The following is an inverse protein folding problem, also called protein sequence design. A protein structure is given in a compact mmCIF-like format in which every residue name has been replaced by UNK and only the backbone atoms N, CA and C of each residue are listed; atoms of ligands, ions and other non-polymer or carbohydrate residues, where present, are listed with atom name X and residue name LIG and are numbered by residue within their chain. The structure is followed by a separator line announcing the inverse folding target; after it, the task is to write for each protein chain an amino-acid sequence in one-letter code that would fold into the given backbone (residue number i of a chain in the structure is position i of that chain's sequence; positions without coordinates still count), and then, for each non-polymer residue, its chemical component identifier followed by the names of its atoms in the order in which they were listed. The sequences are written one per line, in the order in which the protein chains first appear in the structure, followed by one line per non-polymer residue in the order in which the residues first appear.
data_IF_451180077110
#
_entry.id   IF_451180077110
#
_cell.length_a   1.000
_cell.length_b   1.000
_cell.length_c   1.000
_cell.angle_alpha   90.00
_cell.angle_beta   90.00
_cell.angle_gamma   90.00
#
_symmetry.space_group_name_H-M   'P 1'
#
loop_
_entity.id
_entity.type
_entity.pdbx_description
1 polymer ?
#
# COMPACT_ATOMS: atom_id res chain seq x y z
N UNK A 1 19.69 -3.18 26.77
CA UNK A 1 18.58 -2.63 26.94
C UNK A 1 17.94 -2.87 25.63
N UNK A 2 16.68 -3.12 25.48
CA UNK A 2 15.93 -3.28 24.55
C UNK A 2 15.84 -4.16 23.20
N UNK A 3 16.49 -5.44 23.28
CA UNK A 3 16.38 -6.67 22.09
C UNK A 3 15.20 -7.89 22.89
N UNK A 4 14.22 -7.35 23.83
CA UNK A 4 13.39 -8.16 24.55
C UNK A 4 11.38 -7.99 24.24
N UNK A 5 11.34 -7.60 22.90
CA UNK A 5 9.92 -7.15 22.49
C UNK A 5 9.71 -7.92 20.91
N UNK A 6 10.61 -9.04 20.50
CA UNK A 6 9.86 -10.03 19.75
C UNK A 6 9.38 -11.74 19.84
N UNK A 7 9.65 -12.21 20.94
CA UNK A 7 9.53 -13.27 21.11
C UNK A 7 8.40 -13.54 22.12
N UNK A 8 7.33 -12.90 22.31
CA UNK A 8 6.00 -12.73 23.17
C UNK A 8 4.65 -12.95 22.37
N UNK A 9 5.01 -13.00 21.04
CA UNK A 9 3.63 -13.19 20.12
C UNK A 9 4.04 -13.87 19.32
N UNK A 10 4.52 -15.24 19.17
CA UNK A 10 4.59 -16.49 18.27
C UNK A 10 3.97 -17.73 18.84
N UNK A 11 3.16 -17.42 20.15
CA UNK A 11 2.46 -18.84 20.75
C UNK A 11 1.15 -18.12 20.91
N UNK A 12 0.13 -19.09 20.19
CA UNK A 12 -1.09 -19.52 20.20
C UNK A 12 -2.33 -18.50 19.40
N UNK A 13 -1.82 -18.44 18.18
CA UNK A 13 -3.50 -18.52 17.42
C UNK A 13 -3.93 -19.48 16.39
N UNK A 14 -4.32 -20.87 16.31
CA UNK A 14 -5.14 -21.36 15.21
C UNK A 14 -5.32 -19.91 14.47
N UNK A 15 -5.03 -19.98 13.42
CA UNK A 15 -4.91 -18.83 12.55
C UNK A 15 -6.41 -18.54 12.28
N UNK A 16 -7.58 -17.83 13.51
CA UNK A 16 -8.73 -17.92 12.95
C UNK A 16 -9.14 -18.45 11.54
N UNK A 17 -10.36 -19.01 11.73
CA UNK A 17 -10.71 -19.37 9.97
C UNK A 17 -11.45 -17.92 9.34
N UNK A 18 -11.97 -16.85 10.23
CA UNK A 18 -12.26 -15.64 10.18
C UNK A 18 -10.93 -14.81 9.28
N UNK A 19 -9.22 -15.05 9.60
CA UNK A 19 -8.10 -14.16 8.95
C UNK A 19 -8.04 -14.86 7.61
N UNK A 20 -8.34 -16.39 7.86
CA UNK A 20 -7.66 -17.29 6.15
C UNK A 20 -9.11 -17.36 5.52
N UNK A 21 -10.29 -16.74 6.00
CA UNK A 21 -11.67 -16.04 4.73
C UNK A 21 -10.91 -14.41 4.42
N UNK A 22 -10.80 -13.65 5.28
CA UNK A 22 -10.53 -12.10 5.53
C UNK A 22 -8.96 -12.12 3.90
N UNK A 23 -7.95 -13.26 4.47
CA UNK A 23 -6.78 -13.05 3.40
C UNK A 23 -6.87 -13.40 2.12
N UNK A 24 -7.98 -14.92 1.80
CA UNK A 24 -8.36 -15.35 0.85
C UNK A 24 -9.40 -14.35 -0.03
N UNK A 25 -10.14 -13.53 0.28
CA UNK A 25 -10.40 -12.46 -0.61
C UNK A 25 -10.19 -11.37 -0.89
N UNK A 26 -9.20 -10.76 0.09
CA UNK A 26 -7.83 -9.94 0.22
C UNK A 26 -7.10 -10.14 -1.27
N UNK A 27 -6.58 -11.59 -1.11
CA UNK A 27 -5.91 -11.96 -2.67
C UNK A 27 -6.52 -11.97 -3.89
N UNK A 28 -7.71 -12.34 -3.70
CA UNK A 28 -8.02 -12.52 -5.35
C UNK A 28 -8.56 -11.34 -5.88
N UNK A 29 -9.27 -10.34 -4.74
CA UNK A 29 -9.81 -9.19 -5.32
C UNK A 29 -8.24 -7.89 -5.38
N UNK A 30 -7.25 -8.09 -4.92
CA UNK A 30 -5.96 -6.80 -4.90
C UNK A 30 -4.99 -7.28 -4.80
N UNK A 31 -4.32 -7.06 -5.74
CA UNK A 31 -2.80 -6.90 -5.53
C UNK A 31 -2.43 -5.77 -4.73
N UNK A 32 -1.38 -6.26 -3.40
CA UNK A 32 -0.53 -5.21 -2.84
C UNK A 32 0.61 -4.89 -2.90
N UNK A 33 0.40 -3.46 -3.08
CA UNK A 33 1.56 -2.65 -3.18
C UNK A 33 2.11 -2.29 -1.80
N UNK A 34 3.70 -2.26 -1.76
CA UNK A 34 4.45 -1.60 0.17
C UNK A 34 4.95 -0.77 -0.37
N UNK A 35 4.55 0.14 -1.32
CA UNK A 35 5.86 1.36 -1.75
C UNK A 35 6.49 1.81 -0.48
N UNK A 36 7.92 1.90 -0.30
CA UNK A 36 8.94 2.09 0.17
C UNK A 36 9.19 3.95 0.21
N UNK A 37 8.81 4.66 1.12
CA UNK A 37 8.95 5.82 1.13
C UNK A 37 9.82 6.85 2.01
N UNK A 38 10.69 7.60 1.79
CA UNK A 38 11.78 8.14 2.96
C UNK A 38 10.86 8.90 3.86
N UNK A 39 11.11 8.88 5.45
CA UNK A 39 10.81 9.15 6.40
C UNK A 39 10.24 10.79 6.03
N UNK A 40 8.89 10.97 6.94
CA UNK A 40 8.67 12.55 6.76
C UNK A 40 7.55 12.51 5.07
N UNK A 41 8.01 12.06 4.05
CA UNK A 41 7.30 11.98 2.64
C UNK A 41 5.99 11.49 2.66
N UNK A 42 5.62 10.70 3.57
CA UNK A 42 4.29 10.15 3.88
C UNK A 42 3.01 11.71 3.97
N UNK A 43 3.72 12.07 5.05
CA UNK A 43 2.99 13.21 5.36
C UNK A 43 2.59 13.87 4.47
N UNK A 44 3.55 14.16 3.52
CA UNK A 44 3.19 14.84 2.41
C UNK A 44 1.98 14.36 1.75
N UNK A 45 2.65 12.77 1.17
CA UNK A 45 1.43 12.56 0.19
C UNK A 45 0.36 12.36 0.52
N UNK A 46 -0.08 12.28 2.10
CA UNK A 46 -1.48 12.57 2.89
C UNK A 46 -2.24 13.76 2.90
N UNK A 47 -1.03 14.83 2.94
CA UNK A 47 -1.79 16.08 2.71
C UNK A 47 -2.11 16.39 1.26
N UNK A 48 -1.38 16.44 0.28
CA UNK A 48 -2.15 16.20 -0.91
C UNK A 48 -2.95 15.30 -1.53
N UNK A 49 -3.23 14.27 -0.53
CA UNK A 49 -3.72 13.34 -1.15
C UNK A 49 -6.01 14.01 -0.64
N UNK A 50 -5.40 14.57 0.60
CA UNK A 50 -6.75 15.16 1.77
C UNK A 50 -7.23 16.64 0.22
N UNK A 51 -6.13 17.19 0.10
CA UNK A 51 -6.28 18.58 -0.58
C UNK A 51 -6.92 17.78 -2.10
N UNK A 52 -6.81 16.51 -2.62
CA UNK A 52 -7.30 16.40 -3.62
C UNK A 52 -8.81 15.73 -2.99
N UNK A 53 -9.20 15.77 -2.08
CA UNK A 53 -10.41 14.85 -1.26
C UNK A 53 -10.23 13.65 -1.61
N UNK A 54 -9.14 12.62 -1.83
CA UNK A 54 -9.42 11.08 -2.25
C UNK A 54 -8.60 10.32 -1.30
N UNK A 55 -8.93 9.32 -0.67
CA UNK A 55 -8.13 8.61 -0.35
C UNK A 55 -6.29 8.57 -0.63
N UNK A 56 -5.47 8.32 0.59
CA UNK A 56 -3.97 8.38 0.15
C UNK A 56 -3.89 7.03 -1.10
N UNK A 57 -4.74 5.75 -0.84
CA UNK A 57 -4.13 5.08 -1.91
C UNK A 57 -4.52 5.44 -3.17
N UNK A 58 -5.75 5.85 -3.69
CA UNK A 58 -6.35 6.40 -4.83
C UNK A 58 -5.43 7.63 -5.31
N UNK A 59 -5.07 8.39 -4.28
CA UNK A 59 -4.40 8.95 -4.63
C UNK A 59 -2.94 8.55 -5.21
N UNK A 60 -2.04 7.70 -4.54
CA UNK A 60 -0.75 6.85 -5.80
C UNK A 60 -1.65 6.23 -7.18
N UNK A 61 -2.48 5.18 -6.76
CA UNK A 61 -3.16 4.71 -7.81
C UNK A 61 -3.40 5.72 -9.34
N UNK A 62 -3.92 6.87 -8.92
CA UNK A 62 -4.27 7.72 -9.88
C UNK A 62 -3.19 8.60 -10.60
N UNK A 63 -1.83 8.79 -9.43
CA UNK A 63 -0.61 9.31 -10.24
C UNK A 63 0.36 8.10 -10.54
N UNK A 64 -0.04 6.90 -10.62
CA UNK A 64 0.75 5.87 -11.27
C UNK A 64 0.12 5.72 -12.70
N UNK A 65 -1.31 5.49 -12.98
CA UNK A 65 -1.89 5.50 -14.23
C UNK A 65 -1.47 6.99 -14.71
N UNK A 66 -1.81 8.29 -14.30
CA UNK A 66 -1.13 9.34 -14.98
C UNK A 66 0.02 9.13 -15.78
N UNK A 67 0.98 8.57 -14.81
CA UNK A 67 2.71 8.30 -15.43
C UNK A 67 2.75 7.67 -16.44
N UNK A 68 1.72 6.03 -16.40
CA UNK A 68 1.45 5.11 -17.29
C UNK A 68 1.37 5.87 -18.76
N UNK A 69 0.09 6.62 -18.61
CA UNK A 69 -0.22 7.17 -19.90
C UNK A 69 0.87 7.74 -20.61
N UNK A 70 1.51 8.92 -19.58
CA UNK A 70 2.26 9.79 -20.07
C UNK A 70 3.54 9.09 -21.12
N UNK A 71 4.12 7.95 -20.15
CA UNK A 71 5.01 7.47 -20.48
C UNK A 71 4.50 6.46 -22.07
N UNK A 72 3.62 5.98 -22.47
CA UNK A 72 2.98 5.32 -23.25
C UNK A 72 3.20 6.27 -24.52
N UNK A 73 2.71 7.54 -24.11
CA UNK A 73 3.08 8.57 -25.54
C UNK A 73 4.22 8.37 -26.00
N UNK A 74 5.04 9.14 -24.73
CA UNK A 74 6.17 9.12 -25.06
C UNK A 74 6.82 7.93 -26.06
N UNK A 75 6.78 6.96 -25.92
CA UNK A 75 7.02 5.69 -26.07
C UNK A 75 6.67 5.38 -27.66
N UNK A 76 5.38 5.87 -28.01
CA UNK A 76 4.60 5.91 -29.38
C UNK A 76 4.55 6.89 -29.94
N UNK A 77 5.68 7.92 -29.89
CA UNK A 77 5.98 9.27 -30.40
C UNK A 77 7.22 9.22 -30.91
N UNK A 78 7.72 8.18 -30.52
CA UNK A 78 9.47 7.72 -30.87
C UNK A 78 10.10 7.01 -31.41
#
# INVERSE_FOLDING_TARGET
MCYYIIEVNMMETKGKSSTRAKNKYNAANYERLYPFVPMGRKAIYEAAAKAAGMSLNDYINKALEEKLERDRKEKEGG
#
